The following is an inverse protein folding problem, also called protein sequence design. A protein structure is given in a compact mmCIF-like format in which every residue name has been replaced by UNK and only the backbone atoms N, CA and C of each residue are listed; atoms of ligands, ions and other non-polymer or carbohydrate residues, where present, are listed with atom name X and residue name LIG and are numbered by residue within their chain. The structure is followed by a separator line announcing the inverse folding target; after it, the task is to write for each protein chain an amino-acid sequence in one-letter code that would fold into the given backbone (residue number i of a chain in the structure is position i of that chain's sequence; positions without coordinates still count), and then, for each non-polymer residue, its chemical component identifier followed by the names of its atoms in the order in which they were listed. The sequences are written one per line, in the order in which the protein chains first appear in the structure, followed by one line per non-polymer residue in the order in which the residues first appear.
data_IF_654048483217
#
_entry.id   IF_654048483217
#
_cell.length_a   1.000
_cell.length_b   1.000
_cell.length_c   1.000
_cell.angle_alpha   90.00
_cell.angle_beta   90.00
_cell.angle_gamma   90.00
#
_symmetry.space_group_name_H-M   'P 1'
#
loop_
_entity.id
_entity.type
_entity.pdbx_description
1 polymer ?
#
# COMPACT_ATOMS: atom_id res chain seq x y z
N UNK A 1 -25.33 17.15 10.75
CA UNK A 1 -24.85 16.40 9.60
C UNK A 1 -26.01 15.90 8.76
N UNK A 2 -27.23 16.01 9.28
CA UNK A 2 -28.44 15.53 8.59
C UNK A 2 -28.28 14.07 8.16
N UNK A 3 -28.24 13.19 9.15
CA UNK A 3 -28.03 11.77 8.89
C UNK A 3 -29.20 11.14 8.14
N UNK A 4 -30.41 11.63 8.41
CA UNK A 4 -31.62 11.01 7.84
C UNK A 4 -31.72 11.17 6.33
N UNK A 5 -31.25 12.29 5.80
CA UNK A 5 -31.27 12.50 4.36
C UNK A 5 -30.25 11.58 3.70
N UNK A 6 -29.13 11.38 4.38
CA UNK A 6 -28.09 10.48 3.89
C UNK A 6 -28.56 9.03 3.94
N UNK A 7 -29.22 8.65 5.04
CA UNK A 7 -29.71 7.29 5.20
C UNK A 7 -30.79 6.98 4.16
N UNK A 8 -31.47 8.02 3.70
CA UNK A 8 -32.49 7.86 2.67
C UNK A 8 -31.86 7.43 1.34
N UNK A 9 -30.70 8.00 1.03
CA UNK A 9 -29.98 7.61 -0.19
C UNK A 9 -29.38 6.22 -0.05
N UNK A 10 -28.98 5.89 1.18
CA UNK A 10 -28.48 4.55 1.50
C UNK A 10 -29.53 3.49 1.21
N UNK A 11 -30.75 3.73 1.68
CA UNK A 11 -31.85 2.80 1.48
C UNK A 11 -32.19 2.70 0.00
N UNK A 12 -32.16 3.85 -0.66
CA UNK A 12 -32.40 3.95 -2.09
C UNK A 12 -31.48 3.00 -2.85
N UNK A 13 -30.19 3.04 -2.51
CA UNK A 13 -29.20 2.20 -3.15
C UNK A 13 -29.22 0.75 -2.72
N UNK A 14 -29.61 0.51 -1.47
CA UNK A 14 -29.69 -0.85 -0.96
C UNK A 14 -30.82 -1.63 -1.61
N UNK A 15 -32.01 -1.03 -1.63
CA UNK A 15 -33.18 -1.71 -2.17
C UNK A 15 -33.09 -1.86 -3.68
N UNK A 16 -32.36 -0.94 -4.31
CA UNK A 16 -32.17 -0.99 -5.75
C UNK A 16 -31.29 -2.18 -6.15
N UNK A 17 -30.25 -2.42 -5.36
CA UNK A 17 -29.38 -3.57 -5.57
C UNK A 17 -30.13 -4.88 -5.35
N UNK A 18 -30.85 -4.97 -4.23
CA UNK A 18 -31.64 -6.15 -3.90
C UNK A 18 -32.70 -6.44 -4.95
N UNK A 19 -33.24 -5.39 -5.56
CA UNK A 19 -34.24 -5.55 -6.61
C UNK A 19 -33.67 -6.33 -7.78
N UNK A 20 -32.47 -5.94 -8.21
CA UNK A 20 -31.80 -6.63 -9.32
C UNK A 20 -31.35 -8.03 -8.93
N UNK A 21 -30.98 -8.22 -7.67
CA UNK A 21 -30.62 -9.54 -7.18
C UNK A 21 -31.81 -10.49 -7.30
N UNK A 22 -32.97 -9.99 -6.92
CA UNK A 22 -34.21 -10.78 -6.96
C UNK A 22 -34.69 -10.97 -8.39
N UNK A 23 -34.20 -10.12 -9.29
CA UNK A 23 -34.52 -10.24 -10.71
C UNK A 23 -33.55 -11.20 -11.40
N UNK A 24 -32.56 -11.70 -10.66
CA UNK A 24 -31.56 -12.60 -11.21
C UNK A 24 -30.51 -11.91 -12.07
N UNK A 25 -30.36 -10.60 -11.91
CA UNK A 25 -29.34 -9.86 -12.65
C UNK A 25 -28.00 -9.90 -11.93
N UNK A 26 -26.92 -10.08 -12.69
CA UNK A 26 -25.58 -10.04 -12.12
C UNK A 26 -25.19 -8.63 -11.72
N UNK A 27 -24.83 -8.45 -10.46
CA UNK A 27 -24.39 -7.14 -9.98
C UNK A 27 -22.95 -6.87 -10.43
N UNK A 28 -22.80 -5.90 -11.33
CA UNK A 28 -21.48 -5.48 -11.78
C UNK A 28 -20.83 -4.54 -10.76
N UNK A 29 -19.73 -4.97 -10.17
CA UNK A 29 -19.04 -4.19 -9.14
C UNK A 29 -17.73 -3.58 -9.64
N UNK A 30 -17.55 -2.29 -9.37
CA UNK A 30 -16.33 -1.56 -9.72
C UNK A 30 -15.80 -0.81 -8.50
N UNK A 31 -14.57 -1.07 -8.11
CA UNK A 31 -14.01 -0.44 -6.91
C UNK A 31 -12.57 0.05 -7.10
N UNK A 32 -12.14 0.94 -6.22
CA UNK A 32 -10.81 1.56 -6.31
C UNK A 32 -9.69 0.61 -5.86
N UNK A 33 -8.47 0.92 -6.27
CA UNK A 33 -7.32 0.03 -6.07
C UNK A 33 -6.80 -0.04 -4.63
N UNK A 34 -6.83 1.07 -3.89
CA UNK A 34 -6.23 1.09 -2.55
C UNK A 34 -7.01 0.25 -1.53
N UNK A 35 -6.61 0.35 -0.26
CA UNK A 35 -7.23 -0.44 0.79
C UNK A 35 -8.67 -0.01 1.06
N UNK A 36 -8.95 1.28 0.89
CA UNK A 36 -10.30 1.79 1.08
C UNK A 36 -11.24 1.17 0.06
N UNK A 37 -10.72 0.92 -1.15
CA UNK A 37 -11.53 0.39 -2.24
C UNK A 37 -11.70 -1.11 -2.25
N UNK A 38 -10.65 -1.82 -1.87
CA UNK A 38 -10.67 -3.27 -1.85
C UNK A 38 -11.59 -3.77 -0.73
N UNK A 39 -11.56 -3.07 0.41
CA UNK A 39 -12.47 -3.38 1.52
C UNK A 39 -13.91 -3.03 1.17
N UNK A 40 -14.10 -1.88 0.50
CA UNK A 40 -15.44 -1.46 0.09
C UNK A 40 -16.04 -2.45 -0.90
N UNK A 41 -15.23 -2.87 -1.86
CA UNK A 41 -15.66 -3.82 -2.87
C UNK A 41 -16.06 -5.15 -2.26
N UNK A 42 -15.34 -5.56 -1.21
CA UNK A 42 -15.63 -6.83 -0.55
C UNK A 42 -16.93 -6.76 0.24
N UNK A 43 -17.18 -5.62 0.87
CA UNK A 43 -18.39 -5.43 1.66
C UNK A 43 -19.64 -5.54 0.79
N UNK A 44 -19.58 -4.94 -0.39
CA UNK A 44 -20.69 -5.05 -1.35
C UNK A 44 -20.81 -6.47 -1.92
N UNK A 45 -19.67 -7.07 -2.26
CA UNK A 45 -19.64 -8.44 -2.77
C UNK A 45 -20.21 -9.41 -1.74
N UNK A 46 -19.88 -9.19 -0.48
CA UNK A 46 -20.44 -10.00 0.60
C UNK A 46 -21.96 -9.86 0.61
N UNK A 47 -22.44 -8.61 0.56
CA UNK A 47 -23.86 -8.33 0.58
C UNK A 47 -24.59 -9.06 -0.55
N UNK A 48 -24.07 -8.94 -1.77
CA UNK A 48 -24.68 -9.58 -2.94
C UNK A 48 -24.75 -11.11 -2.76
N UNK A 49 -23.65 -11.69 -2.31
CA UNK A 49 -23.58 -13.14 -2.14
C UNK A 49 -24.47 -13.63 -1.00
N UNK A 50 -24.59 -12.83 0.05
CA UNK A 50 -25.42 -13.22 1.20
C UNK A 50 -26.91 -13.29 0.82
N UNK A 51 -27.28 -12.59 -0.25
CA UNK A 51 -28.66 -12.55 -0.71
C UNK A 51 -28.93 -13.63 -1.76
N UNK A 52 -27.92 -14.45 -2.03
CA UNK A 52 -28.02 -15.47 -3.06
C UNK A 52 -27.78 -14.91 -4.44
N UNK A 53 -27.28 -13.68 -4.49
CA UNK A 53 -27.04 -13.00 -5.75
C UNK A 53 -25.70 -13.34 -6.37
N UNK A 54 -25.40 -12.70 -7.50
CA UNK A 54 -24.21 -13.02 -8.28
C UNK A 54 -23.54 -11.73 -8.75
N UNK A 55 -22.21 -11.69 -8.71
CA UNK A 55 -21.48 -10.47 -9.07
C UNK A 55 -20.24 -10.70 -9.93
N UNK A 56 -19.84 -9.67 -10.67
CA UNK A 56 -18.53 -9.63 -11.33
C UNK A 56 -17.77 -8.38 -10.91
N UNK A 57 -16.59 -8.60 -10.33
CA UNK A 57 -15.85 -7.53 -9.70
C UNK A 57 -14.68 -7.00 -10.54
N UNK A 58 -14.46 -5.69 -10.46
CA UNK A 58 -13.31 -5.04 -11.09
C UNK A 58 -12.62 -4.07 -10.13
N UNK A 59 -11.31 -4.19 -10.03
CA UNK A 59 -10.52 -3.27 -9.20
C UNK A 59 -9.68 -2.36 -10.10
N UNK A 60 -10.07 -1.10 -10.18
CA UNK A 60 -9.44 -0.17 -11.12
C UNK A 60 -8.70 0.96 -10.40
N UNK A 61 -7.83 1.64 -11.15
CA UNK A 61 -7.03 2.74 -10.61
C UNK A 61 -7.87 3.99 -10.40
N UNK A 62 -8.69 4.32 -11.38
CA UNK A 62 -9.54 5.50 -11.30
C UNK A 62 -10.68 5.38 -12.30
N UNK A 63 -11.69 6.23 -12.14
CA UNK A 63 -12.77 6.27 -13.10
C UNK A 63 -12.38 7.22 -14.23
N UNK A 64 -12.38 6.70 -15.45
CA UNK A 64 -12.07 7.48 -16.63
C UNK A 64 -13.14 7.26 -17.70
N UNK A 65 -13.14 8.10 -18.72
CA UNK A 65 -14.13 8.01 -19.79
C UNK A 65 -13.99 6.70 -20.58
N UNK A 66 -12.75 6.27 -20.79
CA UNK A 66 -12.49 5.00 -21.47
C UNK A 66 -13.13 3.86 -20.69
N UNK A 67 -12.99 3.91 -19.36
CA UNK A 67 -13.53 2.89 -18.49
C UNK A 67 -15.04 2.84 -18.56
N UNK A 68 -15.68 4.00 -18.43
CA UNK A 68 -17.13 4.11 -18.49
C UNK A 68 -17.68 3.55 -19.80
N UNK A 69 -17.01 3.89 -20.91
CA UNK A 69 -17.44 3.41 -22.21
C UNK A 69 -17.26 1.89 -22.32
N UNK A 70 -16.18 1.36 -21.77
CA UNK A 70 -15.99 -0.10 -21.70
C UNK A 70 -17.16 -0.76 -20.99
N UNK A 71 -17.55 -0.18 -19.86
CA UNK A 71 -18.62 -0.70 -19.04
C UNK A 71 -19.96 -0.62 -19.75
N UNK A 72 -20.19 0.48 -20.45
CA UNK A 72 -21.44 0.66 -21.18
C UNK A 72 -21.59 -0.39 -22.26
N UNK A 73 -20.47 -0.81 -22.84
CA UNK A 73 -20.48 -1.82 -23.90
C UNK A 73 -20.72 -3.23 -23.34
N UNK A 74 -20.72 -3.35 -22.02
CA UNK A 74 -21.03 -4.64 -21.40
C UNK A 74 -22.54 -4.81 -21.27
N UNK A 75 -23.24 -3.68 -21.35
CA UNK A 75 -24.71 -3.64 -21.32
C UNK A 75 -25.26 -4.42 -20.13
N UNK A 76 -24.82 -4.03 -18.94
CA UNK A 76 -25.27 -4.68 -17.70
C UNK A 76 -26.57 -4.05 -17.22
N UNK A 77 -27.30 -4.78 -16.38
CA UNK A 77 -28.54 -4.24 -15.86
C UNK A 77 -28.25 -3.23 -14.75
N UNK A 78 -27.24 -3.54 -13.93
CA UNK A 78 -26.86 -2.62 -12.85
C UNK A 78 -25.34 -2.52 -12.68
N UNK A 79 -24.86 -1.29 -12.51
CA UNK A 79 -23.46 -1.01 -12.21
C UNK A 79 -23.31 -0.42 -10.81
N UNK A 80 -22.47 -1.03 -9.97
CA UNK A 80 -22.22 -0.48 -8.65
C UNK A 80 -20.77 0.00 -8.49
N UNK A 81 -20.60 1.32 -8.46
CA UNK A 81 -19.28 1.92 -8.25
C UNK A 81 -19.01 2.13 -6.77
N UNK A 82 -17.84 1.67 -6.33
CA UNK A 82 -17.45 1.70 -4.93
C UNK A 82 -16.15 2.50 -4.73
N UNK A 83 -16.19 3.48 -3.83
CA UNK A 83 -15.05 4.37 -3.57
C UNK A 83 -14.60 5.11 -4.84
N UNK A 84 -15.56 5.36 -5.74
CA UNK A 84 -15.26 5.98 -7.03
C UNK A 84 -16.50 6.65 -7.61
N UNK A 85 -16.28 7.51 -8.60
CA UNK A 85 -17.38 7.99 -9.42
C UNK A 85 -17.95 9.35 -9.06
N UNK A 86 -17.65 9.83 -7.85
CA UNK A 86 -18.20 11.09 -7.37
C UNK A 86 -17.84 12.29 -8.24
N UNK A 87 -16.67 12.24 -8.87
CA UNK A 87 -16.24 13.32 -9.75
C UNK A 87 -16.68 13.11 -11.18
N UNK A 88 -17.36 11.98 -11.41
CA UNK A 88 -17.72 11.58 -12.76
C UNK A 88 -19.22 11.38 -12.92
N UNK A 89 -20.00 12.25 -12.29
CA UNK A 89 -21.45 12.06 -12.24
C UNK A 89 -22.12 12.28 -13.60
N UNK A 90 -21.87 13.41 -14.23
CA UNK A 90 -22.50 13.69 -15.53
C UNK A 90 -21.97 12.72 -16.57
N UNK A 91 -20.72 12.30 -16.40
CA UNK A 91 -20.15 11.29 -17.28
C UNK A 91 -20.95 9.99 -17.16
N UNK A 92 -20.98 9.44 -15.95
CA UNK A 92 -21.74 8.23 -15.66
C UNK A 92 -23.19 8.34 -16.12
N UNK A 93 -23.80 9.48 -15.85
CA UNK A 93 -25.22 9.69 -16.13
C UNK A 93 -25.55 9.63 -17.61
N UNK A 94 -24.68 10.17 -18.45
CA UNK A 94 -24.92 10.21 -19.89
C UNK A 94 -24.72 8.86 -20.55
N UNK A 95 -23.62 8.19 -20.22
CA UNK A 95 -23.23 6.98 -20.92
C UNK A 95 -23.80 5.70 -20.30
N UNK A 96 -24.47 5.85 -19.16
CA UNK A 96 -25.06 4.69 -18.48
C UNK A 96 -26.53 4.91 -18.09
N UNK A 97 -27.23 5.75 -18.85
CA UNK A 97 -28.62 6.06 -18.54
C UNK A 97 -29.56 4.88 -18.77
N UNK A 98 -29.10 3.89 -19.54
CA UNK A 98 -29.91 2.73 -19.88
C UNK A 98 -29.98 1.74 -18.72
N UNK A 99 -29.08 1.88 -17.76
CA UNK A 99 -28.97 0.90 -16.68
C UNK A 99 -29.13 1.56 -15.32
N UNK A 100 -29.17 0.72 -14.28
CA UNK A 100 -29.22 1.20 -12.92
C UNK A 100 -27.79 1.35 -12.39
N UNK A 101 -27.45 2.51 -11.84
CA UNK A 101 -26.13 2.65 -11.25
C UNK A 101 -26.23 3.19 -9.82
N UNK A 102 -25.44 2.57 -8.94
CA UNK A 102 -25.31 3.03 -7.56
C UNK A 102 -23.87 3.44 -7.31
N UNK A 103 -23.68 4.67 -6.83
CA UNK A 103 -22.35 5.13 -6.46
C UNK A 103 -22.23 5.24 -4.94
N UNK A 104 -21.42 4.37 -4.37
CA UNK A 104 -21.11 4.41 -2.94
C UNK A 104 -19.70 4.94 -2.73
N UNK A 105 -19.60 6.22 -2.42
CA UNK A 105 -18.30 6.89 -2.33
C UNK A 105 -18.37 8.08 -1.37
N UNK A 106 -17.21 8.58 -0.94
CA UNK A 106 -17.16 9.67 0.03
C UNK A 106 -16.36 10.87 -0.46
N UNK A 107 -15.83 10.79 -1.67
CA UNK A 107 -15.06 11.89 -2.25
C UNK A 107 -15.98 13.04 -2.67
N UNK A 108 -15.49 14.28 -2.63
CA UNK A 108 -16.28 15.47 -2.97
C UNK A 108 -16.89 15.34 -4.36
N UNK A 109 -18.23 15.31 -4.42
CA UNK A 109 -18.97 15.02 -5.65
C UNK A 109 -19.01 16.17 -6.63
N UNK A 110 -19.16 15.84 -7.91
CA UNK A 110 -19.33 16.83 -8.97
C UNK A 110 -20.66 17.57 -8.78
N UNK A 111 -21.73 16.80 -8.64
CA UNK A 111 -23.06 17.33 -8.36
C UNK A 111 -23.58 16.67 -7.08
N UNK A 112 -24.65 17.20 -6.51
CA UNK A 112 -25.17 16.64 -5.26
C UNK A 112 -26.15 15.50 -5.51
N UNK A 113 -26.51 15.28 -6.77
CA UNK A 113 -27.40 14.18 -7.11
C UNK A 113 -27.44 13.89 -8.60
N UNK A 114 -27.91 12.69 -8.95
CA UNK A 114 -28.19 12.34 -10.34
C UNK A 114 -29.55 12.89 -10.74
N UNK A 115 -29.69 13.26 -12.01
CA UNK A 115 -30.92 13.87 -12.48
C UNK A 115 -32.04 12.84 -12.64
N UNK A 116 -31.67 11.59 -12.94
CA UNK A 116 -32.65 10.53 -13.11
C UNK A 116 -32.76 9.64 -11.86
N UNK A 117 -33.80 8.80 -11.82
CA UNK A 117 -34.12 8.03 -10.63
C UNK A 117 -33.28 6.77 -10.46
N UNK A 118 -33.00 6.10 -11.57
CA UNK A 118 -32.26 4.84 -11.54
C UNK A 118 -30.79 5.04 -11.23
N UNK A 119 -30.40 6.30 -11.06
CA UNK A 119 -29.04 6.64 -10.66
C UNK A 119 -29.05 7.32 -9.29
N UNK A 120 -28.44 6.68 -8.29
CA UNK A 120 -28.41 7.25 -6.95
C UNK A 120 -26.98 7.48 -6.47
N UNK A 121 -26.74 8.67 -5.94
CA UNK A 121 -25.44 9.02 -5.37
C UNK A 121 -25.46 8.82 -3.86
N UNK A 122 -24.85 7.74 -3.39
CA UNK A 122 -24.75 7.47 -1.97
C UNK A 122 -23.46 8.06 -1.43
N UNK A 123 -23.57 9.21 -0.79
CA UNK A 123 -22.42 10.01 -0.39
C UNK A 123 -22.78 10.93 0.76
N UNK A 124 -21.98 10.90 1.84
CA UNK A 124 -22.36 11.69 3.02
C UNK A 124 -22.03 13.17 2.87
N UNK A 125 -21.06 13.47 2.01
CA UNK A 125 -20.56 14.84 1.86
C UNK A 125 -21.63 15.89 1.51
N UNK A 126 -22.53 15.61 0.52
CA UNK A 126 -23.55 16.61 0.21
C UNK A 126 -24.47 16.96 1.38
N UNK A 127 -24.44 16.15 2.45
CA UNK A 127 -25.33 16.36 3.58
C UNK A 127 -24.59 16.95 4.78
N UNK A 128 -23.29 17.19 4.62
CA UNK A 128 -22.54 17.92 5.63
C UNK A 128 -21.47 17.13 6.36
N UNK A 129 -21.06 16.01 5.80
CA UNK A 129 -20.01 15.20 6.40
C UNK A 129 -18.65 15.52 5.82
N UNK A 130 -17.63 15.53 6.67
CA UNK A 130 -16.27 15.77 6.22
C UNK A 130 -15.74 14.55 5.48
N UNK A 131 -15.38 14.75 4.22
CA UNK A 131 -14.91 13.67 3.35
C UNK A 131 -13.75 12.86 3.94
N UNK A 132 -12.90 13.49 4.75
CA UNK A 132 -11.66 12.85 5.18
C UNK A 132 -11.63 12.40 6.63
N UNK A 133 -12.72 12.58 7.38
CA UNK A 133 -12.74 12.13 8.77
C UNK A 133 -14.08 11.56 9.24
N UNK A 134 -15.16 11.83 8.53
CA UNK A 134 -16.48 11.41 8.98
C UNK A 134 -16.90 10.03 8.48
N UNK A 135 -16.39 9.62 7.32
CA UNK A 135 -16.67 8.30 6.76
C UNK A 135 -15.84 8.08 5.49
N UNK A 136 -15.42 6.84 5.27
CA UNK A 136 -14.60 6.52 4.10
C UNK A 136 -15.42 5.80 3.04
N UNK A 137 -14.75 5.30 2.01
CA UNK A 137 -15.41 4.56 0.96
C UNK A 137 -15.97 3.24 1.48
N UNK A 138 -15.15 2.52 2.24
CA UNK A 138 -15.59 1.29 2.88
C UNK A 138 -16.77 1.56 3.80
N UNK A 139 -16.76 2.74 4.41
CA UNK A 139 -17.79 3.13 5.36
C UNK A 139 -19.16 3.28 4.72
N UNK A 140 -19.22 3.97 3.59
CA UNK A 140 -20.50 4.15 2.89
C UNK A 140 -20.97 2.82 2.30
N UNK A 141 -20.02 2.01 1.84
CA UNK A 141 -20.36 0.66 1.37
C UNK A 141 -20.96 -0.15 2.52
N UNK A 142 -20.40 0.02 3.71
CA UNK A 142 -20.89 -0.66 4.90
C UNK A 142 -22.33 -0.26 5.26
N UNK A 143 -22.65 1.02 5.13
CA UNK A 143 -24.02 1.49 5.39
C UNK A 143 -24.99 0.85 4.40
N UNK A 144 -24.61 0.81 3.14
CA UNK A 144 -25.43 0.19 2.10
C UNK A 144 -25.70 -1.29 2.43
N UNK A 145 -24.62 -2.01 2.76
CA UNK A 145 -24.70 -3.45 3.02
C UNK A 145 -25.51 -3.75 4.28
N UNK A 146 -25.48 -2.83 5.24
CA UNK A 146 -26.21 -3.02 6.49
C UNK A 146 -27.69 -2.78 6.29
N UNK A 147 -28.04 -1.92 5.34
CA UNK A 147 -29.44 -1.66 5.02
C UNK A 147 -30.03 -2.83 4.25
N UNK A 148 -29.20 -3.49 3.45
CA UNK A 148 -29.63 -4.64 2.67
C UNK A 148 -29.97 -5.81 3.58
N UNK A 149 -29.25 -5.87 4.69
CA UNK A 149 -29.27 -7.01 5.59
C UNK A 149 -28.35 -6.74 6.77
N UNK A 150 -28.92 -6.71 7.98
CA UNK A 150 -28.14 -6.35 9.18
C UNK A 150 -26.99 -7.31 9.46
N UNK A 151 -27.05 -8.52 8.92
CA UNK A 151 -26.01 -9.52 9.13
C UNK A 151 -24.66 -9.00 8.64
N UNK A 152 -24.69 -8.13 7.63
CA UNK A 152 -23.48 -7.54 7.07
C UNK A 152 -22.76 -6.62 8.05
N UNK A 153 -23.25 -6.55 9.28
CA UNK A 153 -22.54 -5.88 10.35
C UNK A 153 -21.29 -6.65 10.74
N UNK A 154 -21.20 -7.91 10.32
CA UNK A 154 -20.00 -8.70 10.59
C UNK A 154 -18.83 -8.28 9.70
N UNK A 155 -19.07 -7.31 8.82
CA UNK A 155 -18.02 -6.75 7.99
C UNK A 155 -17.51 -5.44 8.58
N UNK A 156 -17.88 -5.18 9.84
CA UNK A 156 -17.55 -3.92 10.51
C UNK A 156 -16.05 -3.69 10.61
N UNK A 157 -15.29 -4.74 10.87
CA UNK A 157 -13.84 -4.62 10.96
C UNK A 157 -13.24 -4.32 9.59
N UNK A 158 -13.70 -5.06 8.59
CA UNK A 158 -13.27 -4.86 7.21
C UNK A 158 -13.53 -3.42 6.78
N UNK A 159 -14.65 -2.87 7.22
CA UNK A 159 -14.99 -1.48 6.96
C UNK A 159 -13.96 -0.54 7.58
N UNK A 160 -13.57 -0.85 8.82
CA UNK A 160 -12.65 0.00 9.57
C UNK A 160 -11.23 -0.10 9.00
N UNK A 161 -10.89 -1.26 8.46
CA UNK A 161 -9.60 -1.43 7.79
C UNK A 161 -9.46 -0.40 6.67
N UNK A 162 -10.55 -0.21 5.93
CA UNK A 162 -10.60 0.81 4.90
C UNK A 162 -10.43 2.21 5.45
N UNK A 163 -11.16 2.51 6.52
CA UNK A 163 -11.07 3.81 7.18
C UNK A 163 -9.63 4.14 7.57
N UNK A 164 -8.93 3.17 8.14
CA UNK A 164 -7.55 3.37 8.56
C UNK A 164 -6.63 3.53 7.35
N UNK A 165 -6.87 2.73 6.32
CA UNK A 165 -6.11 2.86 5.09
C UNK A 165 -6.32 4.21 4.44
N UNK A 166 -7.53 4.75 4.60
CA UNK A 166 -7.88 6.07 4.10
C UNK A 166 -7.48 7.16 5.09
N UNK A 167 -6.92 6.75 6.22
CA UNK A 167 -6.43 7.66 7.25
C UNK A 167 -7.52 8.56 7.84
N UNK A 168 -8.70 7.97 8.05
CA UNK A 168 -9.82 8.67 8.67
C UNK A 168 -9.52 9.06 10.11
N UNK A 169 -8.59 8.33 10.72
CA UNK A 169 -8.18 8.59 12.11
C UNK A 169 -6.78 9.22 12.14
N UNK A 170 -6.55 10.14 11.21
CA UNK A 170 -5.25 10.76 11.04
C UNK A 170 -4.81 11.50 12.31
N UNK A 171 -5.78 11.93 13.11
CA UNK A 171 -5.50 12.76 14.28
C UNK A 171 -5.28 11.91 15.54
N UNK A 172 -5.49 10.60 15.42
CA UNK A 172 -5.28 9.70 16.53
C UNK A 172 -6.55 9.03 17.03
N UNK A 173 -7.71 9.45 16.52
CA UNK A 173 -8.97 8.85 16.91
C UNK A 173 -10.02 8.92 15.78
N UNK A 174 -11.14 8.24 15.95
CA UNK A 174 -12.19 8.19 14.93
C UNK A 174 -13.24 9.27 15.16
N UNK A 175 -13.93 9.64 14.09
CA UNK A 175 -14.98 10.65 14.16
C UNK A 175 -16.15 10.29 13.26
N UNK A 176 -17.20 11.10 13.31
CA UNK A 176 -18.36 10.96 12.45
C UNK A 176 -19.02 9.59 12.48
N UNK A 177 -19.46 9.14 11.31
CA UNK A 177 -20.18 7.89 11.17
C UNK A 177 -19.29 6.65 11.43
N UNK A 178 -17.98 6.84 11.36
CA UNK A 178 -17.03 5.78 11.67
C UNK A 178 -17.27 5.20 13.06
N UNK A 179 -17.60 6.08 14.01
CA UNK A 179 -17.84 5.69 15.39
C UNK A 179 -18.99 4.68 15.49
N UNK A 180 -19.98 4.86 14.63
CA UNK A 180 -21.15 3.97 14.59
C UNK A 180 -20.76 2.58 14.12
N UNK A 181 -19.87 2.51 13.14
CA UNK A 181 -19.43 1.24 12.60
C UNK A 181 -18.60 0.48 13.63
N UNK A 182 -17.77 1.22 14.36
CA UNK A 182 -16.95 0.66 15.43
C UNK A 182 -17.81 0.04 16.52
N UNK A 183 -18.89 0.73 16.88
CA UNK A 183 -19.81 0.20 17.89
C UNK A 183 -20.46 -1.09 17.40
N UNK A 184 -20.81 -1.15 16.12
CA UNK A 184 -21.36 -2.37 15.54
C UNK A 184 -20.33 -3.49 15.66
N UNK A 185 -19.06 -3.15 15.45
CA UNK A 185 -17.98 -4.11 15.58
C UNK A 185 -17.73 -4.53 17.02
N UNK A 186 -17.97 -3.61 17.95
CA UNK A 186 -17.82 -3.91 19.36
C UNK A 186 -18.96 -4.79 19.88
N UNK A 187 -20.16 -4.60 19.33
CA UNK A 187 -21.31 -5.39 19.73
C UNK A 187 -21.20 -6.84 19.25
N UNK A 188 -20.54 -7.03 18.10
CA UNK A 188 -20.35 -8.36 17.55
C UNK A 188 -19.00 -8.94 17.94
N UNK A 189 -18.25 -8.17 18.73
CA UNK A 189 -16.96 -8.59 19.25
C UNK A 189 -15.92 -8.98 18.21
N UNK A 190 -15.97 -8.34 17.04
CA UNK A 190 -15.03 -8.67 15.97
C UNK A 190 -13.96 -7.59 15.81
N UNK A 191 -14.04 -6.54 16.63
CA UNK A 191 -13.00 -5.53 16.67
C UNK A 191 -12.90 -4.90 18.04
N UNK A 192 -11.68 -4.52 18.43
CA UNK A 192 -11.46 -3.83 19.69
C UNK A 192 -10.60 -2.60 19.45
N UNK A 193 -10.96 -1.49 20.08
CA UNK A 193 -10.15 -0.28 19.99
C UNK A 193 -9.20 -0.17 21.18
N UNK A 194 -7.91 -0.26 20.89
CA UNK A 194 -6.87 -0.14 21.91
C UNK A 194 -6.35 1.29 21.98
N UNK A 195 -5.59 1.59 23.04
CA UNK A 195 -4.75 2.78 23.05
C UNK A 195 -3.30 2.31 22.98
N UNK A 196 -2.73 2.31 21.78
CA UNK A 196 -1.39 1.81 21.56
C UNK A 196 -0.60 2.70 20.62
N UNK A 197 0.60 2.24 20.28
CA UNK A 197 1.42 2.88 19.26
C UNK A 197 0.70 2.86 17.91
N UNK A 198 0.48 4.04 17.34
CA UNK A 198 -0.24 4.17 16.09
C UNK A 198 0.67 4.11 14.87
N UNK A 199 1.76 3.38 15.00
CA UNK A 199 2.71 3.24 13.90
C UNK A 199 2.47 1.94 13.16
N UNK A 200 2.98 1.87 11.94
CA UNK A 200 2.85 0.64 11.16
C UNK A 200 3.88 -0.39 11.60
N UNK A 201 3.46 -1.65 11.62
CA UNK A 201 4.36 -2.75 11.84
C UNK A 201 4.32 -3.37 13.21
N UNK A 202 3.15 -3.42 13.83
CA UNK A 202 3.04 -4.00 15.15
C UNK A 202 2.83 -5.52 15.06
N UNK A 203 2.67 -6.02 13.85
CA UNK A 203 2.41 -7.44 13.67
C UNK A 203 3.53 -8.13 12.89
N UNK A 204 4.22 -7.38 12.03
CA UNK A 204 5.18 -8.00 11.13
C UNK A 204 6.46 -7.20 10.92
N UNK A 205 6.79 -6.31 11.84
CA UNK A 205 8.01 -5.53 11.73
C UNK A 205 8.79 -5.54 13.04
N UNK A 206 10.12 -5.40 12.96
CA UNK A 206 10.92 -5.27 14.18
C UNK A 206 10.68 -3.90 14.78
N UNK A 207 10.83 -3.77 16.10
CA UNK A 207 10.54 -2.53 16.80
C UNK A 207 11.33 -1.35 16.23
N UNK A 208 12.56 -1.58 15.79
CA UNK A 208 13.40 -0.48 15.32
C UNK A 208 12.93 0.05 13.96
N UNK A 209 12.30 -0.79 13.16
CA UNK A 209 11.73 -0.32 11.89
C UNK A 209 10.39 0.37 12.14
N UNK A 210 9.66 -0.12 13.12
CA UNK A 210 8.39 0.46 13.52
C UNK A 210 8.58 1.93 13.91
N UNK A 211 9.73 2.23 14.52
CA UNK A 211 10.05 3.59 14.95
C UNK A 211 10.67 4.44 13.84
N UNK A 212 11.60 3.85 13.09
CA UNK A 212 12.35 4.59 12.07
C UNK A 212 11.47 5.05 10.92
N UNK A 213 10.45 4.26 10.60
CA UNK A 213 9.53 4.63 9.51
C UNK A 213 8.27 5.29 10.06
N UNK A 214 8.45 6.11 11.09
CA UNK A 214 7.33 6.86 11.68
C UNK A 214 7.28 8.27 11.13
N UNK A 215 6.17 8.62 10.47
CA UNK A 215 6.08 9.92 9.79
C UNK A 215 4.88 10.76 10.26
N UNK A 216 3.95 10.13 10.96
CA UNK A 216 2.77 10.85 11.44
C UNK A 216 2.43 10.60 12.90
N UNK A 217 3.08 11.34 13.80
CA UNK A 217 4.14 12.29 13.47
C UNK A 217 5.51 11.62 13.41
N UNK A 218 6.53 12.40 13.05
CA UNK A 218 7.89 11.89 13.04
C UNK A 218 8.47 11.89 14.44
N UNK A 219 9.34 10.94 14.72
CA UNK A 219 10.02 10.86 16.02
C UNK A 219 11.41 11.47 15.92
N UNK A 220 11.62 12.62 16.58
CA UNK A 220 12.86 13.40 16.46
C UNK A 220 14.12 12.62 16.81
N UNK A 221 15.12 12.73 15.93
CA UNK A 221 16.41 12.03 16.06
C UNK A 221 16.27 10.50 16.00
N UNK A 222 15.14 10.03 15.47
CA UNK A 222 14.90 8.59 15.37
C UNK A 222 14.33 8.19 14.01
N UNK A 223 13.28 8.90 13.57
CA UNK A 223 12.73 8.71 12.24
C UNK A 223 13.81 8.85 11.18
N UNK A 224 13.95 7.82 10.33
CA UNK A 224 14.92 7.85 9.27
C UNK A 224 16.18 7.04 9.55
N UNK A 225 16.66 7.09 10.79
CA UNK A 225 17.89 6.40 11.15
C UNK A 225 17.59 5.13 11.93
N UNK A 226 17.67 3.99 11.25
CA UNK A 226 17.42 2.69 11.89
C UNK A 226 18.48 2.38 12.95
N UNK A 227 19.72 2.81 12.70
CA UNK A 227 20.79 2.57 13.67
C UNK A 227 20.54 3.37 14.95
N UNK A 228 20.18 4.64 14.80
CA UNK A 228 19.83 5.48 15.93
C UNK A 228 18.67 4.85 16.72
N UNK A 229 17.69 4.34 16.00
CA UNK A 229 16.53 3.67 16.60
C UNK A 229 16.91 2.40 17.36
N UNK A 230 17.83 1.63 16.79
CA UNK A 230 18.31 0.41 17.45
C UNK A 230 19.00 0.77 18.76
N UNK A 231 19.89 1.75 18.69
CA UNK A 231 20.59 2.26 19.86
C UNK A 231 19.62 2.71 20.95
N UNK A 232 18.51 3.32 20.53
CA UNK A 232 17.52 3.89 21.44
C UNK A 232 16.75 2.82 22.21
N UNK A 233 16.33 1.77 21.51
CA UNK A 233 15.57 0.71 22.14
C UNK A 233 16.42 -0.09 23.11
N UNK A 234 17.69 -0.30 22.75
CA UNK A 234 18.62 -1.05 23.60
C UNK A 234 18.91 -0.28 24.89
N UNK A 235 19.00 1.05 24.77
CA UNK A 235 19.27 1.91 25.91
C UNK A 235 18.10 1.96 26.88
N UNK A 236 16.88 1.77 26.36
CA UNK A 236 15.69 1.75 27.21
C UNK A 236 15.35 0.30 27.59
N UNK A 237 16.29 -0.60 27.33
CA UNK A 237 16.12 -2.00 27.71
C UNK A 237 15.04 -2.71 26.92
N UNK A 238 15.06 -2.54 25.60
CA UNK A 238 14.12 -3.22 24.73
C UNK A 238 14.85 -4.06 23.70
N UNK A 239 14.19 -5.13 23.25
CA UNK A 239 14.72 -5.97 22.19
C UNK A 239 14.36 -5.35 20.84
N UNK A 240 15.35 -4.70 20.20
CA UNK A 240 15.07 -3.95 18.97
C UNK A 240 14.59 -4.83 17.81
N UNK A 241 14.76 -6.14 17.94
CA UNK A 241 14.39 -7.07 16.88
C UNK A 241 13.05 -7.72 17.16
N UNK A 242 12.54 -7.51 18.36
CA UNK A 242 11.24 -8.04 18.76
C UNK A 242 10.13 -7.29 18.02
N UNK A 243 8.96 -7.91 17.90
CA UNK A 243 7.82 -7.23 17.30
C UNK A 243 6.87 -6.75 18.39
N UNK A 244 6.20 -5.64 18.12
CA UNK A 244 5.34 -4.97 19.10
C UNK A 244 4.32 -5.91 19.75
N UNK A 245 3.78 -6.85 18.98
CA UNK A 245 2.76 -7.76 19.50
C UNK A 245 3.35 -8.76 20.49
N UNK A 246 4.67 -8.94 20.42
CA UNK A 246 5.37 -9.88 21.28
C UNK A 246 5.71 -9.28 22.64
N UNK A 247 5.39 -8.00 22.82
CA UNK A 247 5.58 -7.34 24.10
C UNK A 247 4.41 -7.67 25.02
N UNK A 248 4.64 -7.60 26.32
CA UNK A 248 3.55 -7.70 27.29
C UNK A 248 2.89 -6.34 27.43
N UNK A 249 1.69 -6.32 28.01
CA UNK A 249 1.00 -5.07 28.25
C UNK A 249 1.84 -4.18 29.16
N UNK A 250 2.57 -4.79 30.07
CA UNK A 250 3.46 -4.06 30.96
C UNK A 250 4.61 -3.40 30.20
N UNK A 251 5.20 -4.14 29.25
CA UNK A 251 6.30 -3.63 28.44
C UNK A 251 5.82 -2.57 27.44
N UNK A 252 4.60 -2.73 26.95
CA UNK A 252 4.04 -1.76 26.03
C UNK A 252 3.86 -0.40 26.69
N UNK A 253 3.40 -0.41 27.94
CA UNK A 253 3.19 0.85 28.65
C UNK A 253 4.50 1.60 28.84
N UNK A 254 5.57 0.87 29.14
CA UNK A 254 6.87 1.51 29.36
C UNK A 254 7.45 2.02 28.05
N UNK A 255 7.13 1.33 26.95
CA UNK A 255 7.49 1.81 25.63
C UNK A 255 6.80 3.16 25.37
N UNK A 256 5.51 3.21 25.70
CA UNK A 256 4.73 4.43 25.56
C UNK A 256 5.31 5.55 26.43
N UNK A 257 5.74 5.21 27.64
CA UNK A 257 6.34 6.19 28.55
C UNK A 257 7.59 6.81 27.96
N UNK A 258 8.50 5.96 27.49
CA UNK A 258 9.76 6.44 26.94
C UNK A 258 9.53 7.34 25.73
N UNK A 259 8.50 7.02 24.95
CA UNK A 259 8.15 7.81 23.78
C UNK A 259 7.45 9.12 24.17
N UNK A 260 6.61 9.05 25.19
CA UNK A 260 6.00 10.25 25.76
C UNK A 260 7.08 11.23 26.21
N UNK A 261 7.99 10.74 27.04
CA UNK A 261 9.10 11.53 27.56
C UNK A 261 9.99 12.03 26.43
N UNK A 262 10.19 11.19 25.42
CA UNK A 262 11.00 11.57 24.26
C UNK A 262 10.38 12.76 23.52
N UNK A 263 9.07 12.71 23.31
CA UNK A 263 8.39 13.78 22.60
C UNK A 263 8.39 15.06 23.42
N UNK A 264 8.11 14.94 24.70
CA UNK A 264 8.10 16.09 25.61
C UNK A 264 9.47 16.74 25.68
N UNK A 265 10.53 15.92 25.69
CA UNK A 265 11.90 16.44 25.70
C UNK A 265 12.23 17.21 24.42
N UNK A 266 11.49 16.94 23.35
CA UNK A 266 11.69 17.67 22.10
C UNK A 266 10.62 18.74 21.88
N UNK A 267 9.70 18.87 22.83
CA UNK A 267 8.72 19.93 22.81
C UNK A 267 7.56 19.71 21.85
N UNK A 268 7.21 18.45 21.62
CA UNK A 268 6.11 18.10 20.73
C UNK A 268 4.78 18.58 21.30
N UNK A 269 3.89 19.08 20.41
CA UNK A 269 2.55 19.52 20.83
C UNK A 269 1.72 18.33 21.32
N UNK A 270 0.67 18.58 22.08
CA UNK A 270 -0.20 17.50 22.53
C UNK A 270 -0.80 16.75 21.35
N UNK A 271 -1.13 17.48 20.30
CA UNK A 271 -1.74 16.91 19.10
C UNK A 271 -0.81 15.90 18.41
N UNK A 272 0.49 16.17 18.44
CA UNK A 272 1.47 15.27 17.86
C UNK A 272 1.57 13.99 18.69
N UNK A 273 1.54 14.15 20.02
CA UNK A 273 1.59 13.02 20.93
C UNK A 273 0.34 12.15 20.79
N UNK A 274 -0.82 12.80 20.67
CA UNK A 274 -2.10 12.09 20.54
C UNK A 274 -2.21 11.35 19.21
N UNK A 275 -1.41 11.75 18.23
CA UNK A 275 -1.34 11.05 16.94
C UNK A 275 -0.38 9.87 16.99
N UNK A 276 0.63 9.97 17.84
CA UNK A 276 1.61 8.90 18.01
C UNK A 276 1.03 7.76 18.85
N UNK A 277 0.36 8.12 19.94
CA UNK A 277 -0.29 7.14 20.80
C UNK A 277 -1.79 7.41 20.88
N UNK A 278 -2.58 6.46 20.40
CA UNK A 278 -4.02 6.63 20.34
C UNK A 278 -4.72 5.40 19.82
N UNK A 279 -5.84 5.60 19.15
CA UNK A 279 -6.69 4.51 18.69
C UNK A 279 -5.96 3.57 17.72
N UNK A 280 -5.95 2.29 18.07
CA UNK A 280 -5.47 1.22 17.20
C UNK A 280 -6.52 0.11 17.16
N UNK A 281 -6.96 -0.27 15.97
CA UNK A 281 -8.06 -1.23 15.88
C UNK A 281 -7.56 -2.65 15.66
N UNK A 282 -8.01 -3.54 16.55
CA UNK A 282 -7.56 -4.93 16.59
C UNK A 282 -8.76 -5.86 16.39
N UNK A 283 -8.55 -7.00 15.75
CA UNK A 283 -9.62 -7.97 15.58
C UNK A 283 -9.28 -9.33 16.18
N UNK A 284 -10.12 -9.81 17.12
CA UNK A 284 -10.04 -11.15 17.70
C UNK A 284 -10.23 -12.26 16.66
N UNK A 285 -10.81 -11.92 15.51
CA UNK A 285 -11.07 -12.90 14.46
C UNK A 285 -9.79 -13.48 13.87
N UNK A 286 -8.67 -12.79 14.11
CA UNK A 286 -7.38 -13.24 13.59
C UNK A 286 -6.35 -13.35 14.71
N UNK A 287 -5.44 -14.34 14.60
CA UNK A 287 -4.39 -14.55 15.60
C UNK A 287 -3.42 -13.37 15.68
N UNK A 288 -2.99 -13.05 16.89
CA UNK A 288 -2.01 -11.98 17.09
C UNK A 288 -0.66 -12.37 16.48
N UNK A 289 -0.10 -11.49 15.65
CA UNK A 289 1.12 -11.79 14.92
C UNK A 289 0.85 -11.88 13.43
N UNK A 290 -0.42 -12.03 13.09
CA UNK A 290 -0.88 -12.06 11.71
C UNK A 290 -1.24 -10.64 11.26
N UNK A 291 -0.87 -10.29 10.03
CA UNK A 291 -1.09 -8.92 9.54
C UNK A 291 -2.56 -8.53 9.44
N UNK A 292 -3.46 -9.49 9.65
CA UNK A 292 -4.89 -9.23 9.62
C UNK A 292 -5.42 -8.87 11.01
N UNK A 293 -4.55 -8.98 12.02
CA UNK A 293 -4.96 -8.78 13.41
C UNK A 293 -5.11 -7.29 13.76
N UNK A 294 -4.44 -6.43 13.00
CA UNK A 294 -4.52 -4.98 13.19
C UNK A 294 -4.85 -4.30 11.87
N UNK A 295 -5.63 -3.22 11.94
CA UNK A 295 -6.18 -2.58 10.75
C UNK A 295 -5.15 -1.97 9.79
N UNK A 296 -4.18 -1.24 10.32
CA UNK A 296 -3.18 -0.59 9.49
C UNK A 296 -2.36 -1.60 8.71
N UNK A 297 -2.01 -2.69 9.39
CA UNK A 297 -1.18 -3.74 8.79
C UNK A 297 -1.99 -4.51 7.74
N UNK A 298 -3.27 -4.69 8.03
CA UNK A 298 -4.21 -5.30 7.08
C UNK A 298 -4.32 -4.45 5.82
N UNK A 299 -4.57 -3.16 6.00
CA UNK A 299 -4.70 -2.23 4.87
C UNK A 299 -3.44 -2.20 4.03
N UNK A 300 -2.28 -2.35 4.70
CA UNK A 300 -1.01 -2.36 4.01
C UNK A 300 -0.90 -3.60 3.14
N UNK A 301 -1.40 -4.71 3.65
CA UNK A 301 -1.46 -5.96 2.89
C UNK A 301 -2.31 -5.79 1.62
N UNK A 302 -3.47 -5.15 1.79
CA UNK A 302 -4.42 -4.97 0.69
C UNK A 302 -3.92 -3.97 -0.34
N UNK A 303 -3.26 -2.91 0.12
CA UNK A 303 -2.63 -1.97 -0.79
C UNK A 303 -1.62 -2.69 -1.65
N UNK A 304 -0.91 -3.62 -1.03
CA UNK A 304 0.09 -4.42 -1.73
C UNK A 304 -0.55 -5.28 -2.83
N UNK A 305 -1.67 -5.94 -2.52
CA UNK A 305 -2.35 -6.76 -3.53
C UNK A 305 -2.84 -5.88 -4.66
N UNK A 306 -3.25 -4.66 -4.33
CA UNK A 306 -3.67 -3.71 -5.34
C UNK A 306 -2.57 -3.32 -6.31
N UNK A 307 -1.36 -3.13 -5.80
CA UNK A 307 -0.25 -2.71 -6.64
C UNK A 307 0.38 -3.88 -7.39
N UNK A 308 0.02 -5.10 -7.00
CA UNK A 308 0.59 -6.29 -7.63
C UNK A 308 -0.38 -6.94 -8.61
N UNK A 309 -1.31 -6.15 -9.15
CA UNK A 309 -2.31 -6.62 -10.11
C UNK A 309 -3.11 -7.79 -9.55
N UNK A 310 -3.48 -7.71 -8.29
CA UNK A 310 -4.19 -8.78 -7.61
C UNK A 310 -5.22 -8.24 -6.60
N UNK A 311 -5.86 -7.13 -6.95
CA UNK A 311 -6.82 -6.50 -6.05
C UNK A 311 -7.97 -7.43 -5.70
N UNK A 312 -8.39 -8.22 -6.67
CA UNK A 312 -9.51 -9.14 -6.49
C UNK A 312 -9.13 -10.23 -5.49
N UNK A 313 -7.83 -10.48 -5.36
CA UNK A 313 -7.34 -11.43 -4.38
C UNK A 313 -7.44 -10.83 -2.97
N UNK A 314 -7.17 -9.52 -2.87
CA UNK A 314 -7.30 -8.82 -1.62
C UNK A 314 -8.74 -8.77 -1.15
N UNK A 315 -9.66 -8.69 -2.11
CA UNK A 315 -11.08 -8.76 -1.81
C UNK A 315 -11.44 -10.11 -1.23
N UNK A 316 -10.97 -11.18 -1.88
CA UNK A 316 -11.23 -12.53 -1.43
C UNK A 316 -10.78 -12.73 0.03
N UNK A 317 -9.70 -12.09 0.41
CA UNK A 317 -9.18 -12.20 1.78
C UNK A 317 -10.16 -11.61 2.80
N UNK A 318 -10.71 -10.45 2.47
CA UNK A 318 -11.68 -9.78 3.34
C UNK A 318 -12.95 -10.61 3.47
N UNK A 319 -13.28 -11.36 2.40
CA UNK A 319 -14.46 -12.20 2.40
C UNK A 319 -14.29 -13.43 3.30
N UNK A 320 -13.04 -13.77 3.63
CA UNK A 320 -12.74 -14.87 4.52
C UNK A 320 -12.13 -16.08 3.83
N UNK A 321 -11.52 -15.87 2.66
CA UNK A 321 -10.87 -16.93 1.91
C UNK A 321 -9.42 -17.11 2.38
N UNK A 322 -9.22 -18.04 3.31
CA UNK A 322 -7.90 -18.30 3.88
C UNK A 322 -6.89 -18.70 2.81
N UNK A 323 -7.36 -19.36 1.76
CA UNK A 323 -6.48 -19.79 0.68
C UNK A 323 -5.95 -18.58 -0.09
N UNK A 324 -6.78 -17.56 -0.22
CA UNK A 324 -6.37 -16.33 -0.88
C UNK A 324 -5.27 -15.65 -0.09
N UNK A 325 -5.39 -15.68 1.23
CA UNK A 325 -4.36 -15.13 2.10
C UNK A 325 -3.04 -15.86 1.92
N UNK A 326 -3.13 -17.17 1.68
CA UNK A 326 -1.94 -17.98 1.45
C UNK A 326 -1.29 -17.59 0.14
N UNK A 327 -2.12 -17.30 -0.85
CA UNK A 327 -1.62 -16.82 -2.14
C UNK A 327 -0.88 -15.50 -1.92
N UNK A 328 -1.50 -14.62 -1.15
CA UNK A 328 -0.94 -13.30 -0.90
C UNK A 328 0.35 -13.37 -0.07
N UNK A 329 0.41 -14.33 0.85
CA UNK A 329 1.60 -14.52 1.67
C UNK A 329 2.78 -15.00 0.84
N UNK A 330 2.57 -16.09 0.09
CA UNK A 330 3.64 -16.63 -0.75
C UNK A 330 4.11 -15.57 -1.74
N UNK A 331 3.13 -14.83 -2.27
CA UNK A 331 3.40 -13.76 -3.22
C UNK A 331 4.39 -12.74 -2.66
N UNK A 332 4.16 -12.32 -1.42
CA UNK A 332 5.01 -11.33 -0.76
C UNK A 332 6.33 -11.93 -0.27
N UNK A 333 6.26 -13.16 0.24
CA UNK A 333 7.44 -13.81 0.79
C UNK A 333 8.38 -14.30 -0.31
N UNK A 334 7.84 -14.64 -1.48
CA UNK A 334 8.68 -15.02 -2.61
C UNK A 334 9.57 -13.87 -3.03
N UNK A 335 9.07 -12.65 -2.94
CA UNK A 335 9.86 -11.48 -3.30
C UNK A 335 10.96 -11.26 -2.27
N UNK A 336 10.59 -11.29 -0.99
CA UNK A 336 11.55 -11.20 0.09
C UNK A 336 12.61 -12.29 -0.05
N UNK A 337 12.18 -13.43 -0.56
CA UNK A 337 13.05 -14.58 -0.80
C UNK A 337 14.05 -14.30 -1.93
N UNK A 338 13.63 -13.54 -2.94
CA UNK A 338 14.50 -13.15 -4.04
C UNK A 338 15.54 -12.12 -3.61
N UNK A 339 15.12 -11.19 -2.76
CA UNK A 339 16.02 -10.17 -2.24
C UNK A 339 17.13 -10.84 -1.45
N UNK A 340 16.78 -11.86 -0.70
CA UNK A 340 17.76 -12.61 0.07
C UNK A 340 18.67 -13.39 -0.86
N UNK A 341 18.07 -14.02 -1.86
CA UNK A 341 18.82 -14.78 -2.86
C UNK A 341 19.81 -13.89 -3.60
N UNK A 342 19.38 -12.68 -3.94
CA UNK A 342 20.21 -11.72 -4.66
C UNK A 342 21.49 -11.39 -3.90
N UNK A 343 21.36 -11.17 -2.59
CA UNK A 343 22.51 -10.85 -1.76
C UNK A 343 23.41 -12.06 -1.53
N UNK A 344 22.81 -13.24 -1.50
CA UNK A 344 23.57 -14.48 -1.35
C UNK A 344 24.47 -14.69 -2.56
N UNK A 345 23.88 -14.61 -3.74
CA UNK A 345 24.58 -14.85 -4.99
C UNK A 345 25.80 -13.93 -5.17
N UNK A 346 25.59 -12.63 -4.97
CA UNK A 346 26.63 -11.67 -5.27
C UNK A 346 27.81 -11.75 -4.29
N UNK A 347 27.55 -12.22 -3.08
CA UNK A 347 28.62 -12.32 -2.10
C UNK A 347 29.44 -13.60 -2.32
N UNK A 348 28.74 -14.71 -2.56
CA UNK A 348 29.39 -15.98 -2.79
C UNK A 348 30.23 -15.99 -4.06
N UNK A 349 29.73 -15.34 -5.11
CA UNK A 349 30.41 -15.34 -6.40
C UNK A 349 31.22 -14.08 -6.67
N UNK A 350 31.53 -13.35 -5.60
CA UNK A 350 32.23 -12.07 -5.73
C UNK A 350 33.65 -12.24 -6.27
N UNK A 351 34.19 -13.45 -6.19
CA UNK A 351 35.52 -13.73 -6.71
C UNK A 351 35.57 -13.63 -8.25
N UNK A 352 34.41 -13.36 -8.86
CA UNK A 352 34.29 -13.24 -10.31
C UNK A 352 33.84 -11.87 -10.79
N UNK A 353 34.32 -10.80 -10.17
CA UNK A 353 33.97 -9.47 -10.63
C UNK A 353 35.03 -8.92 -11.57
N UNK A 354 34.57 -8.23 -12.60
CA UNK A 354 35.45 -7.50 -13.50
C UNK A 354 35.86 -6.18 -12.87
N UNK A 355 36.82 -6.24 -11.94
CA UNK A 355 37.34 -5.03 -11.33
C UNK A 355 38.19 -4.26 -12.34
N UNK A 356 37.84 -2.99 -12.54
CA UNK A 356 38.59 -2.13 -13.42
C UNK A 356 39.35 -1.11 -12.61
N UNK A 357 39.90 -0.10 -13.28
CA UNK A 357 40.68 0.91 -12.59
C UNK A 357 39.80 1.77 -11.69
N UNK A 358 38.52 1.91 -12.06
CA UNK A 358 37.63 2.83 -11.36
C UNK A 358 36.35 2.19 -10.82
N UNK A 359 35.99 1.01 -11.33
CA UNK A 359 34.71 0.41 -10.96
C UNK A 359 34.73 -1.10 -10.89
N UNK A 360 33.77 -1.66 -10.15
CA UNK A 360 33.48 -3.10 -10.17
C UNK A 360 32.29 -3.35 -11.09
N UNK A 361 32.41 -4.32 -11.98
CA UNK A 361 31.27 -4.72 -12.80
C UNK A 361 30.95 -6.21 -12.57
N UNK A 362 29.72 -6.48 -12.17
CA UNK A 362 29.27 -7.84 -11.92
C UNK A 362 28.05 -8.18 -12.77
N UNK A 363 28.21 -9.11 -13.69
CA UNK A 363 27.09 -9.55 -14.52
C UNK A 363 26.51 -10.85 -13.96
N UNK A 364 25.23 -10.81 -13.58
CA UNK A 364 24.58 -11.94 -12.93
C UNK A 364 23.68 -12.75 -13.87
N UNK A 365 23.44 -12.22 -15.06
CA UNK A 365 22.63 -12.92 -16.04
C UNK A 365 21.19 -13.08 -15.60
N UNK A 366 20.72 -14.32 -15.52
CA UNK A 366 19.34 -14.60 -15.11
C UNK A 366 19.22 -14.79 -13.61
N UNK A 367 20.37 -14.93 -12.95
CA UNK A 367 20.42 -15.26 -11.52
C UNK A 367 19.74 -14.23 -10.61
N UNK A 368 19.78 -12.97 -11.01
CA UNK A 368 19.13 -11.93 -10.22
C UNK A 368 18.10 -11.20 -11.08
N UNK A 369 16.94 -10.92 -10.50
CA UNK A 369 15.87 -10.24 -11.21
C UNK A 369 16.26 -8.78 -11.49
N UNK A 370 15.70 -8.21 -12.57
CA UNK A 370 15.94 -6.82 -12.95
C UNK A 370 16.00 -5.88 -11.76
N UNK A 371 15.00 -6.01 -10.91
CA UNK A 371 14.69 -5.04 -9.90
C UNK A 371 15.59 -5.14 -8.66
N UNK A 372 16.14 -6.33 -8.44
CA UNK A 372 16.96 -6.56 -7.26
C UNK A 372 18.44 -6.23 -7.51
N UNK A 373 18.73 -5.73 -8.71
CA UNK A 373 20.10 -5.42 -9.11
C UNK A 373 20.75 -4.36 -8.21
N UNK A 374 19.96 -3.36 -7.83
CA UNK A 374 20.46 -2.28 -6.99
C UNK A 374 20.81 -2.70 -5.58
N UNK A 375 19.96 -3.50 -4.94
CA UNK A 375 20.22 -3.90 -3.56
C UNK A 375 21.37 -4.91 -3.50
N UNK A 376 21.58 -5.61 -4.60
CA UNK A 376 22.70 -6.52 -4.74
C UNK A 376 23.99 -5.72 -4.70
N UNK A 377 24.03 -4.63 -5.47
CA UNK A 377 25.17 -3.74 -5.50
C UNK A 377 25.49 -3.19 -4.11
N UNK A 378 24.46 -2.74 -3.40
CA UNK A 378 24.63 -2.23 -2.05
C UNK A 378 25.16 -3.28 -1.09
N UNK A 379 24.85 -4.54 -1.36
CA UNK A 379 25.29 -5.63 -0.49
C UNK A 379 26.81 -5.77 -0.54
N UNK A 380 27.35 -5.80 -1.75
CA UNK A 380 28.79 -5.89 -1.97
C UNK A 380 29.53 -4.75 -1.28
N UNK A 381 28.92 -3.57 -1.28
CA UNK A 381 29.49 -2.41 -0.62
C UNK A 381 29.43 -2.53 0.90
N UNK A 382 28.23 -2.83 1.41
CA UNK A 382 27.98 -2.88 2.85
C UNK A 382 28.70 -4.03 3.56
N UNK A 383 29.03 -5.08 2.81
CA UNK A 383 29.80 -6.18 3.35
C UNK A 383 31.25 -5.74 3.63
N UNK A 384 31.62 -4.59 3.08
CA UNK A 384 32.98 -4.09 3.20
C UNK A 384 33.87 -4.80 2.19
N UNK A 385 33.24 -5.61 1.36
CA UNK A 385 33.91 -6.46 0.39
C UNK A 385 34.56 -5.63 -0.71
N UNK A 386 33.78 -4.71 -1.28
CA UNK A 386 34.27 -3.81 -2.33
C UNK A 386 35.01 -2.64 -1.73
N UNK A 387 36.02 -2.14 -2.44
CA UNK A 387 36.71 -0.93 -2.04
C UNK A 387 35.71 0.22 -2.00
N UNK A 388 35.45 0.77 -0.81
CA UNK A 388 34.45 1.82 -0.57
C UNK A 388 34.62 3.02 -1.50
N UNK A 389 35.84 3.28 -1.95
CA UNK A 389 36.10 4.39 -2.86
C UNK A 389 35.79 4.04 -4.32
N UNK A 390 35.49 2.77 -4.56
CA UNK A 390 35.30 2.26 -5.92
C UNK A 390 33.87 1.79 -6.18
N UNK A 391 33.14 2.52 -7.04
CA UNK A 391 31.75 2.23 -7.42
C UNK A 391 31.50 0.80 -7.89
N UNK A 392 30.31 0.27 -7.59
CA UNK A 392 29.95 -1.09 -7.97
C UNK A 392 28.75 -1.10 -8.93
N UNK A 393 28.85 -1.89 -9.99
CA UNK A 393 27.75 -2.07 -10.93
C UNK A 393 27.33 -3.53 -11.02
N UNK A 394 26.04 -3.79 -10.84
CA UNK A 394 25.51 -5.14 -11.04
C UNK A 394 24.63 -5.14 -12.28
N UNK A 395 24.75 -6.21 -13.08
CA UNK A 395 24.00 -6.32 -14.32
C UNK A 395 23.22 -7.62 -14.36
N UNK A 396 22.00 -7.57 -14.85
CA UNK A 396 21.17 -8.76 -14.99
C UNK A 396 20.35 -8.68 -16.26
N UNK A 397 20.00 -9.85 -16.79
CA UNK A 397 19.16 -9.92 -17.98
C UNK A 397 17.76 -9.40 -17.66
N UNK A 398 17.22 -8.58 -18.55
CA UNK A 398 15.91 -7.97 -18.33
C UNK A 398 14.78 -8.97 -18.51
N UNK A 399 13.72 -8.81 -17.73
CA UNK A 399 12.56 -9.68 -17.80
C UNK A 399 11.67 -9.32 -18.99
N UNK A 400 11.50 -8.02 -19.22
CA UNK A 400 10.65 -7.53 -20.30
C UNK A 400 11.20 -7.94 -21.67
N UNK A 401 12.43 -7.52 -21.96
CA UNK A 401 13.08 -7.86 -23.23
C UNK A 401 13.95 -9.10 -23.08
N UNK A 402 14.83 -9.34 -24.04
CA UNK A 402 15.68 -10.53 -24.02
C UNK A 402 17.11 -10.20 -24.45
N UNK A 403 17.24 -9.31 -25.44
CA UNK A 403 18.54 -8.87 -25.91
C UNK A 403 19.06 -7.70 -25.07
N UNK A 404 18.39 -7.43 -23.97
CA UNK A 404 18.63 -6.23 -23.17
C UNK A 404 19.16 -6.58 -21.78
N UNK A 405 19.96 -5.68 -21.21
CA UNK A 405 20.49 -5.88 -19.87
C UNK A 405 20.24 -4.63 -19.00
N UNK A 406 19.60 -4.83 -17.85
CA UNK A 406 19.39 -3.74 -16.91
C UNK A 406 20.52 -3.75 -15.89
N UNK A 407 20.99 -2.56 -15.52
CA UNK A 407 22.08 -2.44 -14.57
C UNK A 407 21.86 -1.28 -13.63
N UNK A 408 22.42 -1.41 -12.43
CA UNK A 408 22.38 -0.32 -11.46
C UNK A 408 23.75 -0.15 -10.80
N UNK A 409 24.12 1.10 -10.57
CA UNK A 409 25.39 1.42 -9.93
C UNK A 409 25.17 2.12 -8.59
N UNK A 410 25.89 1.68 -7.58
CA UNK A 410 25.86 2.34 -6.27
C UNK A 410 27.29 2.62 -5.83
N UNK A 411 27.46 3.57 -4.92
CA UNK A 411 28.76 3.83 -4.34
C UNK A 411 28.59 4.58 -3.02
N UNK A 412 29.65 5.20 -2.52
CA UNK A 412 29.64 5.78 -1.18
C UNK A 412 29.88 7.29 -1.16
N UNK A 413 29.88 7.86 0.04
CA UNK A 413 30.27 9.25 0.24
C UNK A 413 31.74 9.43 -0.07
N UNK A 414 32.56 8.53 0.46
CA UNK A 414 34.01 8.53 0.26
C UNK A 414 34.38 8.57 -1.22
N UNK A 415 33.67 7.79 -2.02
CA UNK A 415 33.93 7.73 -3.45
C UNK A 415 33.52 9.02 -4.15
N UNK A 416 32.42 9.61 -3.71
CA UNK A 416 31.92 10.84 -4.28
C UNK A 416 32.91 11.99 -4.11
N UNK A 417 33.75 11.91 -3.09
CA UNK A 417 34.76 12.93 -2.82
C UNK A 417 35.85 12.95 -3.89
N UNK A 418 35.91 11.90 -4.68
CA UNK A 418 36.85 11.84 -5.81
C UNK A 418 36.23 12.51 -7.04
N UNK A 419 35.04 13.07 -6.87
CA UNK A 419 34.36 13.77 -7.94
C UNK A 419 33.47 12.87 -8.80
N UNK A 420 33.28 11.63 -8.35
CA UNK A 420 32.48 10.65 -9.10
C UNK A 420 31.01 11.04 -9.17
N UNK A 421 30.38 10.72 -10.29
CA UNK A 421 28.96 10.97 -10.49
C UNK A 421 28.38 9.86 -11.38
N UNK A 422 27.78 8.86 -10.76
CA UNK A 422 27.32 7.67 -11.47
C UNK A 422 26.25 7.98 -12.51
N UNK A 423 25.39 8.95 -12.19
CA UNK A 423 24.34 9.37 -13.09
C UNK A 423 24.85 9.95 -14.40
N UNK A 424 25.81 10.86 -14.31
CA UNK A 424 26.38 11.49 -15.50
C UNK A 424 27.19 10.48 -16.31
N UNK A 425 27.88 9.57 -15.61
CA UNK A 425 28.68 8.55 -16.26
C UNK A 425 27.81 7.55 -17.01
N UNK A 426 26.75 7.09 -16.35
CA UNK A 426 25.85 6.12 -16.94
C UNK A 426 25.09 6.75 -18.11
N UNK A 427 24.83 8.05 -18.01
CA UNK A 427 24.24 8.82 -19.11
C UNK A 427 25.08 8.72 -20.37
N UNK A 428 26.37 9.05 -20.22
CA UNK A 428 27.31 9.03 -21.35
C UNK A 428 27.44 7.66 -22.01
N UNK A 429 27.59 6.62 -21.20
CA UNK A 429 27.78 5.27 -21.72
C UNK A 429 26.52 4.76 -22.40
N UNK A 430 25.36 5.09 -21.83
CA UNK A 430 24.07 4.71 -22.41
C UNK A 430 23.93 5.28 -23.82
N UNK A 431 24.19 6.57 -23.95
CA UNK A 431 24.10 7.25 -25.25
C UNK A 431 25.01 6.61 -26.29
N UNK A 432 26.21 6.22 -25.87
CA UNK A 432 27.18 5.62 -26.78
C UNK A 432 26.79 4.19 -27.18
N UNK A 433 26.14 3.47 -26.28
CA UNK A 433 25.71 2.10 -26.58
C UNK A 433 24.32 2.08 -27.20
N UNK A 434 23.65 3.22 -27.18
CA UNK A 434 22.30 3.30 -27.68
C UNK A 434 21.34 2.68 -26.71
N UNK A 435 21.32 3.23 -25.49
CA UNK A 435 20.42 2.77 -24.45
C UNK A 435 19.98 3.95 -23.62
N UNK A 436 19.47 3.67 -22.41
CA UNK A 436 19.04 4.74 -21.51
C UNK A 436 19.76 4.61 -20.18
N UNK A 437 20.18 5.75 -19.64
CA UNK A 437 20.85 5.76 -18.36
C UNK A 437 20.83 7.13 -17.72
N UNK A 438 21.01 7.17 -16.41
CA UNK A 438 21.03 8.42 -15.67
C UNK A 438 20.74 8.18 -14.21
N UNK A 439 20.67 9.26 -13.43
CA UNK A 439 20.38 9.15 -12.01
C UNK A 439 21.14 10.16 -11.18
N UNK A 440 21.21 9.91 -9.88
CA UNK A 440 21.96 10.78 -8.97
C UNK A 440 23.45 10.46 -9.02
N UNK A 441 24.24 11.21 -8.28
CA UNK A 441 25.68 10.99 -8.24
C UNK A 441 26.02 9.67 -7.55
N UNK A 442 25.29 9.35 -6.49
CA UNK A 442 25.60 8.18 -5.67
C UNK A 442 24.88 6.91 -6.14
N UNK A 443 23.81 7.08 -6.90
CA UNK A 443 23.05 5.95 -7.40
C UNK A 443 22.43 6.24 -8.78
N UNK A 444 22.52 5.27 -9.67
CA UNK A 444 22.01 5.43 -11.02
C UNK A 444 21.71 4.08 -11.66
N UNK A 445 21.06 4.11 -12.82
CA UNK A 445 20.70 2.89 -13.52
C UNK A 445 20.93 3.00 -15.01
N UNK A 446 20.79 1.88 -15.71
CA UNK A 446 21.03 1.84 -17.15
C UNK A 446 20.42 0.60 -17.79
N UNK A 447 19.97 0.73 -19.03
CA UNK A 447 19.57 -0.40 -19.85
C UNK A 447 20.26 -0.30 -21.22
N UNK A 448 20.77 -1.42 -21.71
CA UNK A 448 21.51 -1.46 -22.98
C UNK A 448 21.61 -2.90 -23.52
N UNK A 449 21.92 -3.05 -24.83
CA UNK A 449 22.05 -4.37 -25.46
C UNK A 449 22.96 -5.35 -24.72
N UNK A 450 22.53 -6.60 -24.61
CA UNK A 450 23.29 -7.63 -23.90
C UNK A 450 24.61 -7.95 -24.60
N UNK A 451 24.65 -7.74 -25.91
CA UNK A 451 25.82 -8.09 -26.71
C UNK A 451 26.95 -7.08 -26.64
N UNK A 452 26.82 -6.07 -25.78
CA UNK A 452 27.84 -5.02 -25.67
C UNK A 452 28.29 -4.82 -24.23
N UNK A 453 28.29 -5.91 -23.46
CA UNK A 453 28.67 -5.86 -22.04
C UNK A 453 30.16 -5.56 -21.86
N UNK A 454 30.99 -6.14 -22.72
CA UNK A 454 32.43 -5.88 -22.68
C UNK A 454 32.71 -4.42 -23.03
N UNK A 455 31.92 -3.89 -23.95
CA UNK A 455 32.05 -2.49 -24.35
C UNK A 455 31.61 -1.57 -23.21
N UNK A 456 30.58 -2.00 -22.47
CA UNK A 456 30.11 -1.24 -21.32
C UNK A 456 31.19 -1.10 -20.25
N UNK A 457 31.85 -2.22 -19.92
CA UNK A 457 32.88 -2.23 -18.89
C UNK A 457 34.00 -1.26 -19.23
N UNK A 458 34.37 -1.19 -20.51
CA UNK A 458 35.39 -0.28 -20.98
C UNK A 458 34.91 1.17 -20.86
N UNK A 459 33.74 1.43 -21.43
CA UNK A 459 33.18 2.78 -21.49
C UNK A 459 32.91 3.35 -20.11
N UNK A 460 32.45 2.50 -19.19
CA UNK A 460 32.09 2.95 -17.86
C UNK A 460 33.32 3.31 -17.04
N UNK A 461 34.37 2.51 -17.16
CA UNK A 461 35.64 2.84 -16.52
C UNK A 461 36.20 4.15 -17.07
N UNK A 462 36.16 4.28 -18.40
CA UNK A 462 36.61 5.50 -19.06
C UNK A 462 35.80 6.73 -18.63
N UNK A 463 34.48 6.57 -18.53
CA UNK A 463 33.61 7.68 -18.17
C UNK A 463 33.89 8.20 -16.76
N UNK A 464 34.27 7.28 -15.86
CA UNK A 464 34.65 7.67 -14.51
C UNK A 464 36.05 8.27 -14.47
N UNK A 465 36.93 7.81 -15.35
CA UNK A 465 38.27 8.34 -15.46
C UNK A 465 38.28 9.85 -15.68
N UNK A 466 37.35 10.34 -16.49
CA UNK A 466 37.29 11.76 -16.82
C UNK A 466 36.90 12.62 -15.62
N UNK A 467 36.42 11.99 -14.55
CA UNK A 467 35.96 12.72 -13.37
C UNK A 467 36.67 12.29 -12.11
#
# INVERSE_FOLDING_TARGET
MDKEAFLERVREGAELIKMHIELGHTIRLISHRDADGITAGAILAKAVAREGGTFQLSIVKQVSEELIDQLAREKREIYVFSDLGSGSIELIEEKLNFATVVVADHHPPEKDSFSTDSHVLVNPVPFGANSVRDLSGSGVAYFVAREMNRKNRDMAYVAIVGAVGDMQEIDGTFHGLNLEIIEDGKELGILEVRKELRLFGRESRPLYQMLAYATNPEIPEITGDERKAIEWLRAKGFDPEMKYWQLREEEKRKLHEALLVHMIKHGAPKEAIDRLIGDVVISPLYPEGDVRHEAREFATLLNATGRLNAGTLGVAICLGDEEAYKVARKMLDDYKKEQIEARKFIIQNWNMVEEGEHAYVFYAGKNIRDTLVGIAANMAINAGLADPEKPVVVLADSDEDENLVKGSARTTEKALEKGYHLGEALKEVAEKLGGEGGGHAIAAGIRFPKNRIDEFIKLFNEALGRQVKGGGSEGEG
#
